data_IF_582549143888
#
_entry.id   IF_582549143888
#
_cell.length_a   1.000
_cell.length_b   1.000
_cell.length_c   1.000
_cell.angle_alpha   90.00
_cell.angle_beta   90.00
_cell.angle_gamma   90.00
#
_symmetry.space_group_name_H-M   'P 1'
#
loop_
_entity.id
_entity.type
_entity.pdbx_description
1 polymer ?
#
# COMPACT_ATOMS: atom_id res chain seq x y z
N UNK A 1 -15.11 -23.82 3.12
CA UNK A 1 -13.66 -23.13 3.92
C UNK A 1 -13.80 -21.32 3.97
N UNK A 2 -13.29 -21.04 5.44
CA UNK A 2 -13.06 -19.64 5.88
C UNK A 2 -11.32 -19.41 5.70
N UNK A 3 -11.40 -18.11 4.96
CA UNK A 3 -9.82 -17.29 5.29
C UNK A 3 -10.62 -16.03 5.86
N UNK A 4 -9.37 -16.28 6.84
CA UNK A 4 -8.55 -14.83 7.57
C UNK A 4 -7.30 -14.24 7.11
N UNK A 5 -7.97 -12.49 6.80
CA UNK A 5 -7.00 -11.77 6.72
C UNK A 5 -6.36 -11.07 7.57
N UNK A 6 -4.85 -10.88 7.88
CA UNK A 6 -4.14 -10.77 9.08
C UNK A 6 -3.32 -9.68 7.75
N UNK A 7 -3.22 -8.25 8.98
CA UNK A 7 -2.14 -6.98 8.07
C UNK A 7 -1.38 -6.98 9.12
N UNK A 8 0.05 -6.94 8.95
CA UNK A 8 1.18 -7.30 9.68
C UNK A 8 1.33 -5.65 10.37
N UNK A 9 1.85 -5.03 11.50
CA UNK A 9 1.79 -4.36 12.41
C UNK A 9 3.69 -3.40 11.62
N UNK A 10 4.11 -2.53 12.75
CA UNK A 10 5.18 -1.79 12.34
C UNK A 10 6.24 -2.65 12.58
N UNK A 11 7.74 -2.59 11.82
CA UNK A 11 8.71 -3.32 11.49
C UNK A 11 8.63 -4.36 10.60
N UNK A 12 7.93 -4.40 9.71
CA UNK A 12 7.63 -5.66 8.91
C UNK A 12 8.05 -4.76 7.43
N UNK A 13 8.38 -3.24 7.69
CA UNK A 13 8.54 -2.58 5.86
C UNK A 13 9.78 -3.11 5.69
N UNK A 14 10.63 -2.50 4.43
CA UNK A 14 11.48 -2.23 3.57
C UNK A 14 11.02 -1.68 2.40
N UNK A 15 12.57 -1.31 2.20
CA UNK A 15 12.30 0.23 0.96
C UNK A 15 12.27 -0.18 -0.26
N UNK A 16 10.94 0.82 -0.81
CA UNK A 16 10.62 0.27 -1.64
C UNK A 16 9.27 -0.59 -1.87
N UNK A 17 8.91 -0.69 -0.30
CA UNK A 17 7.57 -1.82 -0.54
C UNK A 17 6.57 -0.99 -0.77
N UNK A 18 5.46 -1.51 -1.61
CA UNK A 18 4.49 -0.95 -2.63
C UNK A 18 4.71 -0.62 -3.76
N UNK A 19 6.12 -0.35 -4.19
CA UNK A 19 6.64 0.21 -5.34
C UNK A 19 6.13 -0.63 -6.65
N UNK A 20 5.91 -1.55 -6.63
CA UNK A 20 5.80 -2.73 -7.72
C UNK A 20 4.56 -2.77 -7.84
N UNK A 21 3.61 -2.78 -6.81
CA UNK A 21 1.77 -2.56 -6.39
C UNK A 21 1.24 -1.17 -7.20
N UNK A 22 2.05 -0.19 -7.23
CA UNK A 22 1.86 0.89 -7.37
C UNK A 22 2.19 1.09 -8.90
N UNK A 23 3.18 0.65 -9.42
CA UNK A 23 3.36 0.39 -11.36
C UNK A 23 2.61 -0.56 -11.65
N UNK A 24 1.68 -1.39 -11.48
CA UNK A 24 1.06 -2.63 -12.34
C UNK A 24 -0.19 -2.02 -11.96
N UNK A 25 -0.81 -2.04 -11.07
CA UNK A 25 -2.39 -1.71 -10.32
C UNK A 25 -2.72 -0.65 -10.79
N UNK A 26 -3.14 0.24 -11.48
CA UNK A 26 -4.02 1.55 -11.60
C UNK A 26 -4.39 1.97 -10.09
N UNK A 27 -5.48 1.14 -9.68
CA UNK A 27 -5.86 1.56 -8.06
C UNK A 27 -5.13 1.63 -7.23
N UNK A 28 -4.06 0.60 -7.04
CA UNK A 28 -3.11 0.48 -5.96
C UNK A 28 -2.29 2.39 -6.08
N UNK A 29 -1.85 2.59 -7.41
CA UNK A 29 -1.45 4.38 -7.54
C UNK A 29 -2.29 5.29 -7.29
N UNK A 30 -3.91 5.28 -7.14
CA UNK A 30 -4.70 6.19 -6.95
C UNK A 30 -4.95 6.36 -5.32
N UNK A 31 -4.75 5.15 -4.68
CA UNK A 31 -4.38 4.57 -3.83
C UNK A 31 -3.58 5.73 -2.88
N UNK A 32 -2.20 5.41 -3.37
CA UNK A 32 -0.82 6.36 -2.94
C UNK A 32 -1.47 7.62 -3.19
N UNK A 33 -1.98 7.86 -4.33
CA UNK A 33 -2.10 9.24 -4.82
C UNK A 33 -2.91 9.77 -4.10
N UNK A 34 -3.94 9.59 -3.11
CA UNK A 34 -4.84 10.09 -2.30
C UNK A 34 -4.18 10.02 -0.59
N UNK A 35 -3.43 9.65 -0.44
CA UNK A 35 -2.81 9.26 0.92
C UNK A 35 -1.38 10.51 0.90
N UNK A 36 -1.08 11.07 -0.20
CA UNK A 36 -0.82 12.02 -0.45
C UNK A 36 -1.15 13.09 -0.63
N UNK A 37 -2.37 13.27 -0.99
CA UNK A 37 -3.23 14.54 -0.72
C UNK A 37 -3.53 15.07 0.28
N UNK A 38 -3.83 13.85 1.23
CA UNK A 38 -4.05 14.20 2.75
C UNK A 38 -3.30 14.33 3.35
N UNK A 39 -2.24 13.86 3.57
CA UNK A 39 -0.65 13.89 4.34
C UNK A 39 0.11 15.40 3.88
N UNK A 40 -0.49 15.93 2.48
CA UNK A 40 0.25 17.24 2.47
C UNK A 40 1.51 16.80 1.65
N UNK A 41 1.90 15.72 0.87
CA UNK A 41 3.02 15.50 0.34
C UNK A 41 3.15 15.87 -1.30
#
# INVERSE_FOLDING_TARGET
MKIGFVFPGQGAQYVGMGRELAHNFPVAKQIFAQADQELGF
#
